data_IF_522795519977
#
_entry.id   IF_522795519977
#
_cell.length_a   1.000
_cell.length_b   1.000
_cell.length_c   1.000
_cell.angle_alpha   90.00
_cell.angle_beta   90.00
_cell.angle_gamma   90.00
#
_symmetry.space_group_name_H-M   'P 1'
#
loop_
_entity.id
_entity.type
_entity.pdbx_description
1 polymer ?
#
# COMPACT_ATOMS: atom_id res chain seq x y z
N UNK A 1 5.62 -15.62 14.61
CA UNK A 1 6.51 -17.13 13.35
C UNK A 1 8.00 -16.65 12.76
N UNK A 2 8.15 -15.55 12.14
CA UNK A 2 8.82 -15.10 11.55
C UNK A 2 10.36 -15.03 12.66
N UNK A 3 10.53 -14.42 13.90
CA UNK A 3 11.30 -14.55 14.55
C UNK A 3 11.85 -15.55 15.17
N UNK A 4 10.90 -16.71 15.40
CA UNK A 4 11.29 -17.98 15.65
C UNK A 4 11.75 -19.02 14.61
N UNK A 5 11.70 -18.71 13.57
CA UNK A 5 12.02 -19.40 11.87
C UNK A 5 13.45 -18.67 11.75
N UNK A 6 13.59 -17.75 11.95
CA UNK A 6 15.14 -16.92 11.62
C UNK A 6 16.44 -17.36 12.40
N UNK A 7 16.11 -18.15 13.85
CA UNK A 7 17.37 -18.97 14.51
C UNK A 7 17.88 -19.90 14.25
N UNK A 8 16.25 -20.52 13.32
CA UNK A 8 16.71 -22.34 12.71
C UNK A 8 17.12 -22.05 11.39
N UNK A 9 17.17 -20.99 11.18
CA UNK A 9 16.90 -21.17 9.36
C UNK A 9 18.20 -19.89 8.54
N UNK A 10 18.79 -19.51 9.39
CA UNK A 10 19.67 -18.58 9.35
C UNK A 10 20.14 -18.68 7.66
N UNK A 11 20.23 -18.59 6.62
CA UNK A 11 21.32 -18.35 5.47
C UNK A 11 20.06 -19.52 4.29
N UNK A 12 19.14 -20.17 5.04
CA UNK A 12 18.41 -21.17 4.20
C UNK A 12 16.88 -21.10 3.84
N UNK A 13 16.34 -19.56 4.44
CA UNK A 13 15.12 -18.94 4.13
C UNK A 13 15.17 -17.72 3.21
N UNK A 14 14.07 -17.99 2.07
CA UNK A 14 13.93 -16.86 1.11
C UNK A 14 12.60 -16.02 1.37
N UNK A 15 12.50 -14.79 1.84
CA UNK A 15 11.00 -14.22 2.65
C UNK A 15 10.77 -13.49 0.64
N UNK A 16 9.90 -14.00 0.63
CA UNK A 16 9.04 -13.25 -0.76
C UNK A 16 7.95 -13.06 -0.23
N UNK A 17 7.93 -11.34 -0.56
CA UNK A 17 6.50 -10.25 -0.14
C UNK A 17 5.51 -10.69 -1.30
N UNK A 18 4.62 -10.77 -0.83
CA UNK A 18 3.46 -11.14 -1.59
C UNK A 18 2.10 -9.71 -1.52
N UNK A 19 2.63 -9.08 -2.59
CA UNK A 19 1.63 -7.87 -2.33
C UNK A 19 0.27 -7.92 -2.97
N UNK A 20 -0.71 -7.20 -2.82
CA UNK A 20 -2.03 -7.35 -3.68
C UNK A 20 -1.94 -7.16 -5.39
N UNK A 21 -2.58 -7.65 -6.27
CA UNK A 21 -2.47 -7.75 -7.57
C UNK A 21 -2.17 -6.35 -8.42
N UNK A 22 -1.29 -6.19 -9.04
CA UNK A 22 -1.33 -5.36 -10.14
C UNK A 22 -2.22 -5.23 -10.62
N UNK A 23 -2.14 -4.41 -11.83
CA UNK A 23 -2.84 -4.34 -13.45
C UNK A 23 -2.34 -5.15 -14.48
N UNK A 24 -1.39 -5.33 -14.29
CA UNK A 24 -0.86 -6.29 -15.04
C UNK A 24 -1.09 -7.33 -14.77
N UNK A 25 -0.85 -8.14 -13.60
CA UNK A 25 -1.28 -9.65 -13.35
C UNK A 25 -2.89 -9.97 -13.42
N UNK A 26 -3.70 -8.74 -13.04
CA UNK A 26 -5.13 -8.85 -13.33
C UNK A 26 -5.17 -8.91 -14.84
N UNK A 27 -4.48 -8.36 -16.08
CA UNK A 27 -4.85 -8.28 -17.56
C UNK A 27 -4.21 -9.94 -17.39
N UNK A 28 -3.91 -10.40 -16.70
CA UNK A 28 -3.25 -12.02 -17.40
C UNK A 28 -1.51 -12.11 -17.84
N UNK A 29 -0.79 -10.92 -17.45
CA UNK A 29 0.45 -10.65 -17.68
C UNK A 29 1.58 -11.06 -16.33
N UNK A 30 1.71 -12.16 -16.78
CA UNK A 30 2.19 -13.18 -15.40
C UNK A 30 3.92 -13.06 -15.29
N UNK A 31 4.40 -12.79 -16.41
CA UNK A 31 6.11 -12.15 -16.35
C UNK A 31 6.43 -11.30 -16.34
N UNK A 32 7.11 -10.61 -14.98
CA UNK A 32 7.93 -9.50 -15.30
C UNK A 32 8.96 -9.17 -16.26
N UNK A 33 8.44 -7.98 -17.20
CA UNK A 33 9.45 -7.43 -18.52
C UNK A 33 9.94 -6.49 -17.58
N UNK A 34 11.48 -6.52 -17.86
CA UNK A 34 12.42 -5.43 -17.42
C UNK A 34 12.13 -4.23 -17.72
N UNK A 35 12.07 -3.30 -16.92
CA UNK A 35 11.33 -2.16 -16.82
C UNK A 35 12.64 -1.08 -17.83
N UNK A 36 12.25 -1.08 -18.97
CA UNK A 36 13.35 -0.13 -19.74
C UNK A 36 12.09 1.49 -20.03
N UNK A 37 12.93 2.15 -19.71
CA UNK A 37 12.20 3.37 -19.48
C UNK A 37 12.76 4.47 -20.88
N UNK A 38 12.97 3.58 -21.93
CA UNK A 38 13.75 3.94 -23.19
C UNK A 38 11.94 4.96 -23.35
N UNK A 39 11.88 5.58 -24.52
CA UNK A 39 10.86 6.41 -24.94
C UNK A 39 9.93 5.24 -26.08
N UNK A 40 10.80 4.27 -26.87
CA UNK A 40 10.62 3.28 -27.52
C UNK A 40 9.91 2.60 -26.73
N UNK A 41 10.51 1.70 -25.92
CA UNK A 41 9.88 0.82 -25.09
C UNK A 41 8.49 1.15 -24.32
N UNK A 42 8.20 2.34 -24.06
CA UNK A 42 7.26 3.09 -23.17
C UNK A 42 5.78 3.00 -24.41
N UNK A 43 6.50 3.75 -25.97
CA UNK A 43 5.11 3.51 -26.60
C UNK A 43 4.76 2.55 -27.24
N UNK A 44 5.78 1.43 -26.85
CA UNK A 44 5.66 -0.22 -27.80
C UNK A 44 4.44 -0.43 -26.53
N UNK A 45 4.82 -0.36 -25.43
CA UNK A 45 3.66 -0.90 -24.07
C UNK A 45 2.30 -0.07 -24.48
N UNK A 46 2.39 1.00 -24.25
CA UNK A 46 0.96 1.47 -24.50
C UNK A 46 0.37 1.14 -25.88
N UNK A 47 1.26 0.79 -26.81
CA UNK A 47 0.57 0.27 -27.85
C UNK A 47 -0.53 -1.21 -27.68
N UNK A 48 -0.09 -1.77 -26.52
CA UNK A 48 0.05 -3.38 -26.31
C UNK A 48 -1.37 -3.13 -25.07
N UNK A 49 -1.49 -2.17 -24.66
CA UNK A 49 -2.06 -1.86 -23.40
C UNK A 49 -3.82 -1.40 -24.43
N UNK A 50 -4.73 -1.77 -23.28
CA UNK A 50 -6.31 -1.85 -23.72
C UNK A 50 -6.64 0.04 -23.51
N UNK A 51 -7.41 0.61 -24.26
CA UNK A 51 -7.32 1.69 -23.88
C UNK A 51 -7.95 1.99 -22.36
N UNK A 52 -7.82 2.45 -21.84
CA UNK A 52 -8.13 2.68 -20.28
C UNK A 52 -8.57 4.15 -20.42
N UNK A 53 -10.05 4.73 -19.79
CA UNK A 53 -10.70 6.10 -19.87
C UNK A 53 -10.17 6.27 -17.99
N UNK A 54 -10.49 7.21 -17.42
CA UNK A 54 -10.04 7.77 -16.16
C UNK A 54 -11.42 6.83 -15.69
N UNK A 55 -12.35 6.49 -16.12
CA UNK A 55 -13.68 5.77 -14.91
C UNK A 55 -12.97 4.68 -14.50
N UNK A 56 -12.46 3.51 -15.88
CA UNK A 56 -12.21 2.69 -15.38
C UNK A 56 -10.94 2.44 -14.50
N UNK A 57 -9.78 3.37 -15.09
CA UNK A 57 -8.74 3.70 -13.48
C UNK A 57 -9.20 4.12 -12.11
N UNK A 58 -9.91 4.96 -11.81
CA UNK A 58 -11.13 4.98 -10.79
C UNK A 58 -11.75 3.68 -9.98
N UNK A 59 -12.36 2.90 -11.06
CA UNK A 59 -12.79 1.94 -10.81
C UNK A 59 -11.93 1.08 -9.66
N UNK A 60 -10.73 1.11 -10.68
CA UNK A 60 -9.93 -0.31 -10.44
C UNK A 60 -8.99 0.28 -8.69
N UNK A 61 -8.77 2.09 -8.63
CA UNK A 61 -7.91 2.78 -7.34
C UNK A 61 -9.41 2.45 -6.00
N UNK A 62 -10.31 2.22 -6.40
CA UNK A 62 -11.68 1.91 -5.74
C UNK A 62 -11.50 0.47 -4.90
N UNK A 63 -11.32 0.14 -6.28
CA UNK A 63 -11.85 -1.86 -5.91
C UNK A 63 -10.66 -2.30 -5.24
N UNK A 64 -9.46 -1.55 -5.12
CA UNK A 64 -8.14 -2.51 -4.82
C UNK A 64 -7.67 -3.55 -5.93
N UNK A 65 -6.96 -4.56 -5.25
CA UNK A 65 -5.79 -5.43 -5.50
C UNK A 65 -6.20 -6.67 -5.21
N UNK A 66 -6.85 -6.72 -4.28
CA UNK A 66 -7.21 -7.95 -3.50
C UNK A 66 -7.73 -8.98 -4.30
N UNK A 67 -7.73 -9.86 -4.61
CA UNK A 67 -7.92 -10.99 -5.26
C UNK A 67 -9.80 -11.29 -4.87
N UNK A 68 -9.97 -11.82 -3.90
CA UNK A 68 -11.73 -11.85 -3.71
C UNK A 68 -12.62 -10.20 -3.98
N UNK A 69 -12.05 -9.48 -4.01
CA UNK A 69 -12.79 -8.35 -4.48
C UNK A 69 -13.17 -8.23 -6.18
N UNK A 70 -12.30 -8.51 -6.53
CA UNK A 70 -12.17 -8.58 -8.12
C UNK A 70 -13.38 -8.36 -8.56
N UNK A 71 -14.30 -9.34 -7.99
CA UNK A 71 -15.63 -9.44 -9.28
C UNK A 71 -16.56 -9.23 -7.85
N UNK A 72 -16.40 -8.84 -6.70
CA UNK A 72 -17.72 -8.24 -5.91
C UNK A 72 -18.18 -7.13 -6.29
N UNK A 73 -19.36 -7.18 -5.39
CA UNK A 73 -19.87 -5.93 -5.43
C UNK A 73 -19.96 -5.41 -4.41
N UNK A 74 -20.00 -3.81 -4.54
CA UNK A 74 -20.03 -3.19 -3.74
C UNK A 74 -19.85 -3.64 -2.00
N UNK A 75 -21.23 -3.84 -1.56
CA UNK A 75 -21.86 -4.81 -0.30
C UNK A 75 -20.94 -5.68 -0.06
N UNK A 76 -20.32 -6.15 -0.96
CA UNK A 76 -19.66 -8.21 -0.73
C UNK A 76 -18.04 -7.08 -0.35
N UNK A 77 -17.45 -6.10 -1.40
CA UNK A 77 -16.27 -5.41 -1.07
C UNK A 77 -16.24 -5.29 0.61
N UNK A 78 -17.28 -4.47 1.13
CA UNK A 78 -17.57 -3.35 2.17
C UNK A 78 -17.61 -4.83 3.81
N UNK A 79 -17.62 -5.72 3.45
CA UNK A 79 -18.41 -7.26 4.30
C UNK A 79 -16.73 -7.79 4.06
N UNK A 80 -16.14 -7.84 2.96
CA UNK A 80 -14.38 -8.56 2.68
C UNK A 80 -13.56 -7.61 4.10
N UNK A 81 -13.88 -6.19 3.67
CA UNK A 81 -12.66 -5.07 4.09
C UNK A 81 -12.59 -5.08 5.40
N UNK A 82 -14.17 -4.96 6.38
CA UNK A 82 -14.17 -5.63 7.37
C UNK A 82 -13.80 -6.64 8.17
N UNK A 83 -14.02 -7.88 7.44
CA UNK A 83 -13.42 -8.64 8.11
C UNK A 83 -11.86 -9.17 7.38
N UNK A 84 -11.27 -8.66 6.77
CA UNK A 84 -10.06 -8.29 6.92
C UNK A 84 -9.19 -7.49 7.52
N UNK A 85 -9.90 -6.59 8.10
CA UNK A 85 -9.24 -5.46 8.96
C UNK A 85 -9.48 -6.29 10.99
N UNK A 86 -10.82 -6.70 10.81
CA UNK A 86 -11.13 -7.15 12.17
C UNK A 86 -10.14 -8.58 12.47
N UNK A 87 -10.10 -9.53 11.34
CA UNK A 87 -9.80 -10.72 11.65
C UNK A 87 -8.64 -11.21 10.94
N UNK A 88 -7.51 -10.46 10.29
CA UNK A 88 -6.52 -10.60 10.27
C UNK A 88 -5.46 -9.59 10.60
N UNK A 89 -5.88 -8.38 10.30
CA UNK A 89 -4.78 -7.47 10.49
C UNK A 89 -4.42 -7.00 11.67
N UNK A 90 -5.72 -6.97 12.71
CA UNK A 90 -5.63 -6.80 14.02
C UNK A 90 -5.58 -7.95 15.03
N UNK A 91 -6.34 -9.27 14.47
CA UNK A 91 -5.26 -10.18 14.95
C UNK A 91 -3.81 -10.86 14.58
N UNK A 92 -2.89 -10.62 13.48
CA UNK A 92 -2.08 -10.38 13.53
C UNK A 92 -1.50 -9.41 14.18
N UNK A 93 -1.62 -8.16 14.33
CA UNK A 93 -0.90 -7.28 15.06
C UNK A 93 -1.06 -7.31 16.23
N UNK A 94 -1.99 -8.19 17.18
CA UNK A 94 -2.13 -8.77 18.63
C UNK A 94 -1.26 -9.80 18.95
N UNK A 95 -1.01 -10.62 17.73
CA UNK A 95 -0.46 -12.18 18.02
C UNK A 95 1.15 -12.40 18.10
N UNK A 96 1.19 -11.58 16.97
CA UNK A 96 2.78 -11.60 16.84
C UNK A 96 3.57 -9.54 17.05
N UNK A 97 2.51 -8.76 16.88
CA UNK A 97 3.27 -7.45 17.48
C UNK A 97 2.90 -7.23 19.13
N UNK A 98 1.96 -7.63 19.56
CA UNK A 98 1.95 -7.43 20.66
C UNK A 98 0.87 -6.49 21.36
N UNK A 99 0.29 -6.01 20.35
CA UNK A 99 -0.73 -4.74 20.30
C UNK A 99 -1.66 -4.96 21.55
N UNK A 100 -1.83 -4.27 22.32
CA UNK A 100 -3.33 -4.43 23.32
C UNK A 100 -4.17 -3.67 23.16
N UNK A 101 -4.28 -2.42 22.86
CA UNK A 101 -5.01 -1.21 22.55
C UNK A 101 -5.93 -1.46 20.97
N UNK A 102 -5.95 -2.57 20.98
CA UNK A 102 -6.68 -2.74 19.57
C UNK A 102 -7.77 -1.46 18.58
N UNK A 103 -8.05 -0.45 19.75
CA UNK A 103 -8.89 0.48 19.02
C UNK A 103 -8.30 1.42 19.15
N UNK A 104 -7.51 2.02 19.52
CA UNK A 104 -6.57 2.97 19.30
C UNK A 104 -5.70 2.46 17.88
N UNK A 105 -5.41 1.21 17.90
CA UNK A 105 -4.68 0.36 16.70
C UNK A 105 -5.55 0.73 15.52
N UNK A 106 -7.07 0.52 15.32
CA UNK A 106 -8.16 0.44 14.25
C UNK A 106 -8.11 2.09 13.95
N UNK A 107 -8.06 3.01 15.11
CA UNK A 107 -8.17 4.60 14.65
C UNK A 107 -6.69 4.81 14.04
N UNK A 108 -5.87 4.14 14.38
CA UNK A 108 -4.42 4.88 14.02
C UNK A 108 -4.04 4.43 12.51
N UNK A 109 -4.88 2.99 12.42
CA UNK A 109 -5.05 2.79 10.55
C UNK A 109 -5.89 3.75 9.91
N UNK A 110 -7.04 4.08 10.13
CA UNK A 110 -7.46 5.10 9.68
C UNK A 110 -6.93 6.42 9.22
N UNK A 111 -6.42 7.18 10.53
CA UNK A 111 -5.67 8.25 10.50
C UNK A 111 -4.21 7.74 9.47
N UNK A 112 -3.42 7.23 9.45
CA UNK A 112 -2.85 6.66 8.52
C UNK A 112 -3.30 6.78 6.75
N UNK A 113 -5.03 5.93 7.13
CA UNK A 113 -5.14 6.13 5.18
C UNK A 113 -5.70 7.58 5.20
N UNK A 114 -6.35 7.94 6.07
CA UNK A 114 -6.30 9.71 5.81
C UNK A 114 -5.00 10.74 5.33
N UNK A 115 -3.79 10.19 5.54
CA UNK A 115 -3.03 10.93 5.34
C UNK A 115 -1.90 10.36 3.88
N UNK A 116 -3.04 9.57 3.11
CA UNK A 116 -2.18 8.94 1.95
C UNK A 116 -2.19 9.82 0.98
N UNK A 117 -0.79 9.55 0.45
CA UNK A 117 -0.05 10.67 -1.12
C UNK A 117 0.63 11.89 0.29
N UNK A 118 0.87 12.30 1.23
CA UNK A 118 1.17 13.17 2.35
C UNK A 118 2.78 12.69 2.84
N UNK A 119 3.18 13.47 3.46
CA UNK A 119 4.13 13.54 4.20
C UNK A 119 3.87 12.94 5.44
N UNK A 120 4.48 11.64 5.80
CA UNK A 120 4.26 11.22 7.43
C UNK A 120 4.09 12.29 8.19
N UNK A 121 3.15 12.47 9.19
CA UNK A 121 3.73 13.30 10.86
C UNK A 121 3.31 12.66 11.74
N UNK A 122 3.78 12.34 12.48
CA UNK A 122 3.98 11.33 13.60
C UNK A 122 3.48 12.13 14.86
N UNK A 123 3.48 13.32 14.74
CA UNK A 123 2.56 14.00 15.88
C UNK A 123 1.11 14.36 15.81
N UNK A 124 0.78 14.66 14.33
CA UNK A 124 -0.48 14.63 14.05
C UNK A 124 -0.88 13.56 14.02
N UNK A 125 -0.55 12.27 14.00
CA UNK A 125 -1.15 10.78 14.24
C UNK A 125 -0.79 10.47 15.51
N UNK A 126 -0.02 10.75 16.36
CA UNK A 126 -0.19 10.83 17.74
C UNK A 126 -1.11 11.39 18.31
N UNK A 127 -1.59 12.63 18.43
CA UNK A 127 -2.18 13.89 18.72
C UNK A 127 -4.12 13.18 18.27
N UNK A 128 -3.60 12.80 17.01
CA UNK A 128 -5.18 12.42 16.48
C UNK A 128 -5.48 10.78 17.50
N UNK A 129 -4.79 10.29 17.23
CA UNK A 129 -5.30 9.09 18.39
C UNK A 129 -5.11 8.87 19.95
N UNK A 130 -4.38 9.61 20.26
CA UNK A 130 -3.87 9.75 21.68
C UNK A 130 -3.31 8.84 22.39
N UNK A 131 -2.04 8.79 21.37
CA UNK A 131 -1.10 7.85 21.84
C UNK A 131 0.10 8.52 22.20
N UNK A 132 1.24 8.24 22.13
CA UNK A 132 3.10 8.67 22.19
C UNK A 132 3.45 8.58 20.76
N UNK A 133 4.15 10.00 20.62
CA UNK A 133 5.02 9.95 18.91
C UNK A 133 5.84 8.82 18.70
N UNK A 134 6.48 8.31 19.89
CA UNK A 134 6.83 6.80 20.11
C UNK A 134 6.28 5.53 19.28
N UNK A 135 5.13 5.48 19.99
CA UNK A 135 3.86 4.61 19.30
C UNK A 135 3.73 4.66 18.13
N UNK A 136 3.37 5.61 17.72
CA UNK A 136 3.14 6.24 16.63
C UNK A 136 3.96 5.81 15.22
N UNK A 137 5.23 5.40 15.77
CA UNK A 137 6.26 5.47 14.82
C UNK A 137 6.34 3.67 14.82
N UNK A 138 6.38 3.10 16.00
CA UNK A 138 6.32 1.84 16.27
C UNK A 138 5.19 1.06 15.74
N UNK A 139 3.67 1.44 15.36
CA UNK A 139 2.78 1.16 14.70
C UNK A 139 3.22 1.06 13.30
N UNK A 140 3.35 2.25 13.17
CA UNK A 140 3.66 2.77 11.35
C UNK A 140 4.58 1.73 10.71
N UNK A 141 5.69 1.32 11.83
CA UNK A 141 6.70 0.00 10.99
C UNK A 141 5.77 -1.28 11.02
N UNK A 142 5.11 -1.33 12.09
CA UNK A 142 4.08 -2.25 12.21
C UNK A 142 3.21 -2.49 10.49
N UNK A 143 2.73 -1.61 10.44
CA UNK A 143 1.63 -1.59 9.45
C UNK A 143 2.95 -1.43 7.77
N UNK A 144 4.32 -1.49 8.13
CA UNK A 144 5.07 -1.39 6.69
C UNK A 144 5.50 -3.35 6.92
N UNK A 145 5.81 -3.41 7.86
CA UNK A 145 6.23 -4.62 7.54
C UNK A 145 5.31 -5.82 7.60
N UNK A 146 4.08 -5.65 7.64
CA UNK A 146 2.83 -6.38 7.49
C UNK A 146 2.45 -6.14 5.99
N UNK A 147 3.00 -5.11 5.66
CA UNK A 147 2.77 -4.52 3.71
C UNK A 147 1.72 -4.04 3.49
N UNK A 148 0.62 -3.41 4.47
CA UNK A 148 -0.39 -2.48 4.72
C UNK A 148 -0.23 -1.24 4.01
N UNK A 149 1.26 -0.82 4.76
CA UNK A 149 1.67 0.40 3.92
C UNK A 149 3.08 0.71 3.10
N UNK A 150 3.32 1.43 2.65
CA UNK A 150 4.38 1.84 2.06
C UNK A 150 4.81 2.99 2.29
N UNK A 151 6.54 3.36 2.55
CA UNK A 151 7.35 4.80 2.58
C UNK A 151 7.87 4.98 1.93
N UNK A 152 7.56 5.45 0.96
CA UNK A 152 8.22 6.42 -0.17
C UNK A 152 9.76 7.39 0.45
N UNK A 153 10.71 7.09 0.15
CA UNK A 153 11.28 8.18 0.77
C UNK A 153 11.73 9.32 -0.28
N UNK A 154 12.36 10.37 -0.03
CA UNK A 154 12.34 11.66 -0.67
C UNK A 154 13.94 11.50 -1.32
N UNK A 155 14.50 11.94 -2.72
CA UNK A 155 15.38 11.78 -3.31
C UNK A 155 16.38 12.60 -2.49
N UNK A 156 17.16 12.09 -2.25
CA UNK A 156 18.43 13.26 -1.78
C UNK A 156 19.99 12.29 -2.22
N UNK A 157 20.83 13.34 -2.82
CA UNK A 157 21.75 12.84 -3.20
C UNK A 157 22.95 12.30 -2.24
N UNK A 158 22.50 12.89 -0.77
CA UNK A 158 23.48 11.85 0.55
C UNK A 158 22.50 11.69 0.99
N UNK A 159 22.99 10.00 1.14
CA UNK A 159 22.32 8.93 2.03
C UNK A 159 21.89 9.33 3.79
N UNK A 160 22.57 10.34 4.32
CA UNK A 160 22.35 10.61 5.55
C UNK A 160 21.02 11.61 5.61
N UNK A 161 21.42 12.69 4.45
CA UNK A 161 20.23 13.43 5.07
C UNK A 161 18.66 12.85 3.86
N UNK A 162 19.08 11.67 3.26
CA UNK A 162 17.79 10.68 2.87
C UNK A 162 16.99 9.99 3.87
N UNK A 163 18.04 9.47 5.49
CA UNK A 163 17.22 9.10 6.31
C UNK A 163 16.81 10.06 7.57
N UNK A 164 17.26 11.39 7.13
CA UNK A 164 16.10 12.31 7.90
C UNK A 164 15.43 13.30 7.37
N UNK A 165 14.87 12.47 6.51
CA UNK A 165 13.82 13.65 5.50
C UNK A 165 12.68 12.48 5.73
N UNK A 166 11.38 13.49 5.56
CA UNK A 166 10.15 12.53 6.37
C UNK A 166 9.62 12.09 4.83
N UNK A 167 9.06 10.80 4.94
CA UNK A 167 9.15 9.96 3.45
C UNK A 167 7.38 10.02 3.37
N UNK A 168 7.07 9.96 2.30
CA UNK A 168 5.19 9.79 2.16
C UNK A 168 4.76 8.78 2.39
N UNK A 169 3.44 8.63 2.70
CA UNK A 169 2.87 7.26 3.15
C UNK A 169 1.65 6.74 1.93
N UNK A 170 1.92 5.56 1.82
CA UNK A 170 1.02 5.31 0.59
C UNK A 170 0.57 3.70 1.22
N UNK A 171 -0.60 3.30 0.66
CA UNK A 171 -1.31 2.12 1.19
C UNK A 171 -0.97 1.12 0.00
N UNK A 172 -0.73 -0.08 0.16
CA UNK A 172 0.12 -1.12 -1.04
C UNK A 172 -1.83 -1.57 -1.65
N UNK A 173 -2.59 -1.29 -0.49
CA UNK A 173 -3.86 -1.92 -1.74
C UNK A 173 -4.72 -0.47 -1.43
N UNK A 174 -5.13 0.13 -2.81
CA UNK A 174 -5.76 1.65 -2.66
C UNK A 174 -7.24 1.09 -2.22
N UNK A 175 -8.19 0.18 -2.48
CA UNK A 175 -9.31 -0.27 -2.19
C UNK A 175 -9.62 -0.41 -0.17
N UNK A 176 -9.11 -1.14 0.20
CA UNK A 176 -8.76 -0.90 1.57
C UNK A 176 -8.34 0.52 2.17
N UNK A 177 -7.53 1.54 1.49
CA UNK A 177 -7.37 2.96 1.67
C UNK A 177 -8.96 3.66 1.38
N UNK A 178 -9.23 2.92 0.15
CA UNK A 178 -10.33 3.84 0.19
C UNK A 178 -11.81 3.15 0.97
N UNK A 179 -12.00 2.26 1.43
CA UNK A 179 -12.50 1.80 2.29
C UNK A 179 -12.80 2.34 4.25
N UNK A 180 -11.28 2.41 4.43
CA UNK A 180 -10.57 2.79 5.70
C UNK A 180 -11.34 4.75 5.38
N UNK A 181 -11.49 5.27 4.50
CA UNK A 181 -11.67 6.38 4.29
C UNK A 181 -12.89 6.87 4.17
N UNK A 182 -13.97 5.82 3.86
CA UNK A 182 -15.40 5.80 3.79
C UNK A 182 -15.88 6.32 2.40
N UNK A 183 -14.78 6.12 1.31
CA UNK A 183 -14.92 6.59 -0.32
C UNK A 183 -15.72 4.95 -0.46
N UNK A 184 -17.30 5.15 -0.56
CA UNK A 184 -18.04 4.15 -0.85
C UNK A 184 -18.21 3.95 -1.93
N UNK A 185 -18.02 4.88 -2.88
CA UNK A 185 -18.35 4.45 -4.49
C UNK A 185 -17.04 5.29 -4.99
N UNK A 186 -16.88 4.32 -5.99
CA UNK A 186 -15.90 5.26 -7.24
C UNK A 186 -15.78 6.86 -8.04
N UNK A 187 -17.22 6.84 -7.88
CA UNK A 187 -17.47 8.40 -8.26
C UNK A 187 -17.20 9.56 -7.29
N UNK A 188 -17.50 9.39 -6.07
CA UNK A 188 -17.09 9.82 -5.12
C UNK A 188 -15.53 10.04 -4.32
N UNK A 189 -15.19 8.97 -5.11
CA UNK A 189 -13.02 8.92 -4.70
C UNK A 189 -12.60 9.98 -5.76
N UNK A 190 -13.05 9.64 -6.98
CA UNK A 190 -12.72 10.33 -8.31
C UNK A 190 -13.03 12.07 -7.79
N UNK A 191 -14.43 12.19 -7.58
CA UNK A 191 -14.92 14.18 -7.81
C UNK A 191 -14.44 14.33 -6.17
N UNK A 192 -13.66 13.52 -5.36
CA UNK A 192 -13.44 14.03 -4.30
C UNK A 192 -12.21 14.78 -3.75
N UNK A 193 -11.80 15.39 -2.74
CA UNK A 193 -10.57 16.33 -2.45
C UNK A 193 -9.11 15.44 -2.41
N UNK A 194 -9.80 13.69 -2.14
CA UNK A 194 -8.32 13.21 -1.60
C UNK A 194 -8.15 12.36 -3.26
N UNK A 195 -9.08 12.45 -4.62
CA UNK A 195 -9.12 11.81 -5.96
C UNK A 195 -7.70 11.40 -6.47
N UNK A 196 -6.55 12.94 -6.28
CA UNK A 196 -5.40 13.18 -6.54
C UNK A 196 -4.62 12.26 -5.40
N UNK A 197 -4.64 12.41 -4.48
CA UNK A 197 -3.63 11.17 -3.55
C UNK A 197 -4.14 9.86 -3.91
N UNK A 198 -5.19 9.68 -4.13
CA UNK A 198 -5.05 7.79 -4.46
C UNK A 198 -4.58 7.71 -5.70
N UNK A 199 -5.32 8.57 -6.92
CA UNK A 199 -4.06 8.10 -8.04
C UNK A 199 -2.79 8.18 -8.21
N UNK A 200 -2.06 8.84 -7.38
CA UNK A 200 -0.59 9.01 -6.51
C UNK A 200 -0.14 7.71 -6.17
N UNK A 201 -0.91 7.36 -5.27
CA UNK A 201 -0.55 6.09 -4.48
C UNK A 201 -0.74 5.10 -5.57
N UNK A 202 -2.51 4.99 -6.07
CA UNK A 202 -2.17 3.95 -7.09
C UNK A 202 -1.09 3.74 -8.23
N UNK A 203 -0.79 4.80 -8.98
CA UNK A 203 0.64 4.85 -9.88
C UNK A 203 2.06 4.15 -9.03
N UNK A 204 2.38 4.66 -7.40
CA UNK A 204 3.43 4.23 -7.14
C UNK A 204 3.68 3.10 -6.85
N UNK A 205 2.36 2.27 -6.54
CA UNK A 205 2.17 1.46 -6.16
C UNK A 205 1.95 0.10 -7.12
N UNK A 206 1.58 0.50 -8.07
CA UNK A 206 1.89 -0.20 -9.41
C UNK A 206 2.96 -0.41 -9.74
N UNK A 207 4.28 0.71 -9.60
CA UNK A 207 5.15 0.70 -9.75
C UNK A 207 6.13 -0.43 -8.89
N UNK A 208 5.57 0.01 -7.66
CA UNK A 208 6.32 -1.04 -6.80
C UNK A 208 6.29 -2.67 -6.67
N UNK A 209 4.99 -2.65 -7.53
CA UNK A 209 4.24 -4.02 -7.40
C UNK A 209 4.30 -4.96 -8.59
N UNK A 210 5.40 -4.25 -9.92
CA UNK A 210 5.80 -4.39 -11.05
C UNK A 210 7.03 -4.85 -11.00
N UNK A 211 7.60 -4.10 -10.00
CA UNK A 211 9.26 -4.27 -9.77
C UNK A 211 9.71 -5.39 -8.63
N UNK A 212 9.23 -5.64 -7.85
CA UNK A 212 8.76 -6.30 -6.19
C UNK A 212 9.37 -7.80 -7.21
N UNK A 213 9.60 -8.39 -8.01
CA UNK A 213 9.97 -9.34 -8.06
C UNK A 213 10.79 -9.17 -9.47
N UNK A 214 11.45 -8.37 -9.89
CA UNK A 214 12.51 -7.90 -10.78
C UNK A 214 13.97 -8.45 -10.25
N UNK A 215 15.07 -8.58 -11.13
CA UNK A 215 16.10 -8.97 -10.63
C UNK A 215 16.72 -7.73 -10.16
N UNK A 216 16.44 -6.70 -11.04
CA UNK A 216 16.73 -5.11 -9.91
C UNK A 216 15.45 -4.34 -9.74
N UNK A 217 15.60 -4.32 -8.36
CA UNK A 217 14.91 -3.74 -7.63
C UNK A 217 14.45 -2.28 -8.38
N UNK A 218 13.17 -1.97 -8.47
CA UNK A 218 13.52 -0.17 -8.56
C UNK A 218 13.43 0.49 -7.73
N UNK A 219 14.37 1.57 -7.44
CA UNK A 219 14.72 2.58 -6.31
C UNK A 219 14.26 3.84 -6.57
N UNK A 220 12.41 3.79 -5.66
CA UNK A 220 11.67 4.58 -6.14
C UNK A 220 12.22 5.98 -5.42
N UNK A 221 11.77 7.21 -5.47
CA UNK A 221 11.98 8.56 -4.68
C UNK A 221 10.97 9.46 -5.36
N UNK A 222 10.66 10.34 -4.28
CA UNK A 222 9.98 11.62 -4.84
C UNK A 222 10.66 12.77 -4.67
#
# INVERSE_FOLDING_TARGET
LMEKSQETLAGRLGILKLYPLSQREKAGFLYPEELDFSMDSLLARAKKMPENDIENVFEHIWRGGYADVMDATAEQMQVYYQSYIDNYLIADAVNDEGIKDTAAFKKFLRACAALVGNLVNYKTLSDTVGISVQTARKWLDILEDMDIVYRLEPYSNNDLQRLCKTPKLYFCDTGLCAYLTRWLTRDSLRDGAAGGHFFENYVVMELVKNYAYSQTPALLSF
#
